data_IF_961614304504
#
_entry.id   IF_961614304504
#
_cell.length_a   1.000
_cell.length_b   1.000
_cell.length_c   1.000
_cell.angle_alpha   90.00
_cell.angle_beta   90.00
_cell.angle_gamma   90.00
#
_symmetry.space_group_name_H-M   'P 1'
#
loop_
_entity.id
_entity.type
_entity.pdbx_description
1 polymer ?
#
# COMPACT_ATOMS: atom_id res chain seq x y z
N UNK A 1 -32.26 -40.91 -71.91
CA UNK A 1 -30.57 -42.08 -71.85
C UNK A 1 -30.32 -41.01 -70.49
N UNK A 2 -30.56 -41.44 -69.08
CA UNK A 2 -29.86 -41.69 -68.23
C UNK A 2 -29.07 -40.29 -67.93
N UNK A 3 -29.04 -39.46 -66.92
CA UNK A 3 -28.91 -38.48 -65.88
C UNK A 3 -28.49 -38.81 -64.88
N UNK A 4 -27.80 -39.16 -64.15
CA UNK A 4 -26.86 -39.54 -63.29
C UNK A 4 -26.80 -38.18 -61.77
N UNK A 5 -27.79 -38.04 -60.82
CA UNK A 5 -28.14 -36.73 -59.84
C UNK A 5 -26.58 -37.34 -58.63
N UNK A 6 -25.27 -36.64 -58.45
CA UNK A 6 -24.57 -37.01 -57.58
C UNK A 6 -25.07 -35.41 -56.48
N UNK A 7 -25.78 -36.36 -56.05
CA UNK A 7 -26.22 -34.98 -54.25
C UNK A 7 -24.48 -35.44 -53.15
N UNK A 8 -24.60 -33.87 -53.64
CA UNK A 8 -22.87 -33.65 -52.75
C UNK A 8 -23.53 -33.45 -51.44
N UNK A 9 -23.55 -34.17 -49.94
CA UNK A 9 -24.10 -34.17 -49.03
C UNK A 9 -22.42 -33.26 -48.51
N UNK A 10 -22.78 -31.82 -47.76
CA UNK A 10 -21.85 -31.33 -47.04
C UNK A 10 -22.02 -31.14 -46.01
N UNK A 11 -21.35 -32.39 -44.90
CA UNK A 11 -21.57 -32.19 -43.98
C UNK A 11 -20.65 -30.70 -42.86
N UNK A 12 -21.45 -30.01 -42.60
CA UNK A 12 -20.63 -28.64 -41.98
C UNK A 12 -20.40 -29.25 -40.32
N UNK A 13 -19.15 -29.83 -40.14
CA UNK A 13 -18.76 -29.62 -38.91
C UNK A 13 -18.34 -28.30 -38.02
N UNK A 14 -19.04 -27.88 -37.15
CA UNK A 14 -19.42 -27.10 -36.70
C UNK A 14 -18.33 -27.32 -35.35
N UNK A 15 -16.71 -27.20 -35.69
CA UNK A 15 -16.18 -26.97 -34.38
C UNK A 15 -16.21 -25.77 -33.53
N UNK A 16 -17.08 -26.24 -32.54
CA UNK A 16 -17.10 -25.10 -31.41
C UNK A 16 -15.40 -24.62 -30.91
N UNK A 17 -15.15 -23.98 -31.23
CA UNK A 17 -13.92 -23.20 -30.39
C UNK A 17 -14.05 -22.65 -29.55
N UNK A 18 -14.24 -23.37 -28.13
CA UNK A 18 -15.13 -22.84 -26.49
C UNK A 18 -13.19 -21.50 -26.46
N UNK A 19 -13.06 -20.14 -26.76
CA UNK A 19 -12.61 -19.42 -26.63
C UNK A 19 -12.94 -19.33 -25.15
N UNK A 20 -12.02 -20.34 -23.74
CA UNK A 20 -12.18 -20.56 -22.53
C UNK A 20 -11.43 -18.92 -22.23
N UNK A 21 -12.12 -17.89 -21.73
CA UNK A 21 -10.85 -16.70 -21.15
C UNK A 21 -10.81 -16.95 -20.42
N UNK A 22 -9.30 -17.79 -19.73
CA UNK A 22 -8.89 -17.45 -18.27
C UNK A 22 -8.94 -16.31 -17.93
N UNK A 23 -9.40 -16.11 -17.52
CA UNK A 23 -9.48 -14.36 -16.16
C UNK A 23 -8.07 -14.52 -15.47
N UNK A 24 -7.17 -13.71 -16.26
CA UNK A 24 -6.02 -14.11 -15.37
C UNK A 24 -6.13 -12.77 -14.22
N UNK A 25 -5.94 -13.45 -13.11
CA UNK A 25 -5.96 -12.26 -12.07
C UNK A 25 -5.17 -11.36 -12.07
N UNK A 26 -5.44 -10.19 -12.19
CA UNK A 26 -4.37 -9.19 -12.44
C UNK A 26 -3.74 -9.08 -10.84
N UNK A 27 -2.07 -9.24 -10.94
CA UNK A 27 -1.20 -8.63 -10.09
C UNK A 27 -1.80 -7.14 -9.56
N UNK A 28 -1.72 -7.00 -8.14
CA UNK A 28 -2.32 -5.79 -7.57
C UNK A 28 -0.37 -5.71 -6.60
N UNK A 29 0.00 -4.32 -6.90
CA UNK A 29 0.46 -4.27 -6.23
C UNK A 29 0.39 -3.14 -5.02
N UNK A 30 0.83 -3.05 -3.77
CA UNK A 30 0.85 -2.21 -2.85
C UNK A 30 2.25 -2.04 -2.21
N UNK A 31 2.21 -0.87 -2.22
CA UNK A 31 3.40 0.51 -1.73
C UNK A 31 2.86 1.00 -0.23
N UNK A 32 3.74 0.39 0.52
CA UNK A 32 4.13 0.83 2.02
C UNK A 32 4.82 1.91 2.26
N UNK A 33 4.73 3.29 2.60
CA UNK A 33 5.40 4.56 3.17
C UNK A 33 5.90 4.19 4.56
N UNK A 34 7.19 3.95 4.87
CA UNK A 34 7.55 3.51 6.16
C UNK A 34 8.78 4.76 6.77
N UNK A 35 9.66 4.50 6.99
CA UNK A 35 10.70 5.53 7.49
C UNK A 35 12.09 5.36 7.25
N UNK A 36 13.54 5.88 7.85
CA UNK A 36 14.56 5.59 7.96
C UNK A 36 14.78 3.95 7.64
N UNK A 37 16.19 3.54 7.19
CA UNK A 37 16.04 2.12 7.02
C UNK A 37 16.79 1.43 8.30
N UNK A 38 16.92 2.57 9.34
CA UNK A 38 17.58 1.94 10.86
C UNK A 38 16.15 1.74 11.49
N UNK A 39 14.85 2.05 10.66
CA UNK A 39 13.85 2.75 11.96
C UNK A 39 12.96 2.01 12.18
N UNK A 40 11.88 1.92 12.89
CA UNK A 40 11.27 0.26 13.63
C UNK A 40 10.31 0.49 12.11
N UNK A 41 9.61 1.10 11.76
CA UNK A 41 8.60 1.88 10.56
C UNK A 41 9.22 1.19 9.60
N UNK A 42 10.66 1.24 9.00
CA UNK A 42 10.93 0.37 8.10
C UNK A 42 11.14 -0.98 7.96
N UNK A 43 11.13 -1.72 9.37
CA UNK A 43 11.41 -3.27 10.02
C UNK A 43 10.22 -3.34 9.84
N UNK A 44 8.79 -2.80 10.41
CA UNK A 44 7.13 -3.17 10.21
C UNK A 44 7.20 -3.40 8.59
N UNK A 45 7.08 -2.72 8.03
CA UNK A 45 6.34 -2.66 6.70
C UNK A 45 7.19 -3.27 5.73
N UNK A 46 8.74 -3.84 6.24
CA UNK A 46 9.61 -5.00 5.24
C UNK A 46 8.86 -6.16 6.15
N UNK A 47 8.21 -6.60 7.14
CA UNK A 47 7.78 -7.53 7.50
C UNK A 47 6.22 -7.95 7.12
N UNK A 48 5.64 -6.74 7.40
CA UNK A 48 4.54 -6.88 6.86
C UNK A 48 4.48 -7.29 5.05
N UNK A 49 5.06 -6.52 4.29
CA UNK A 49 5.47 -7.36 2.67
C UNK A 49 5.65 -7.90 2.78
N UNK A 50 6.81 -8.76 3.90
CA UNK A 50 7.20 -10.21 3.40
C UNK A 50 6.27 -11.41 3.73
N UNK A 51 5.73 -10.55 4.30
CA UNK A 51 4.16 -11.62 4.90
C UNK A 51 3.39 -11.60 3.49
N UNK A 52 3.20 -10.92 3.27
CA UNK A 52 2.05 -10.53 1.97
C UNK A 52 2.47 -11.02 0.92
N UNK A 53 4.13 -11.20 0.48
CA UNK A 53 4.63 -11.68 -0.79
C UNK A 53 4.66 -13.15 -0.63
N UNK A 54 4.41 -13.69 0.38
CA UNK A 54 4.82 -15.24 0.85
C UNK A 54 3.65 -15.92 0.22
N UNK A 55 1.85 -15.16 0.66
CA UNK A 55 1.06 -15.56 -0.06
C UNK A 55 0.74 -14.85 -1.64
N UNK A 56 1.61 -14.41 -2.37
CA UNK A 56 1.14 -13.84 -3.15
C UNK A 56 0.49 -14.02 -4.45
N UNK A 57 0.93 -15.42 -4.80
CA UNK A 57 0.32 -16.67 -5.91
C UNK A 57 -0.85 -16.55 -5.42
N UNK A 58 -1.48 -16.68 -4.48
CA UNK A 58 -3.11 -17.13 -3.80
C UNK A 58 -3.90 -15.84 -3.78
N UNK A 59 -3.40 -14.63 -3.13
CA UNK A 59 -3.86 -13.39 -3.45
C UNK A 59 -3.77 -12.54 -4.82
N UNK A 60 -2.62 -12.65 -5.30
CA UNK A 60 -2.29 -11.93 -6.85
C UNK A 60 -1.93 -10.48 -5.70
N UNK A 61 -1.55 -10.25 -4.64
CA UNK A 61 -0.71 -9.17 -4.39
C UNK A 61 0.61 -9.06 -3.78
N UNK A 62 1.56 -8.19 -4.67
CA UNK A 62 2.51 -7.84 -4.54
C UNK A 62 2.78 -6.49 -3.44
N UNK A 63 3.84 -6.55 -2.16
CA UNK A 63 4.01 -5.97 -2.10
C UNK A 63 5.29 -5.23 -1.72
N UNK A 64 5.41 -3.68 -1.60
CA UNK A 64 6.94 -3.56 -1.79
C UNK A 64 7.07 -2.19 -0.11
N UNK A 65 7.77 -1.59 0.60
CA UNK A 65 8.01 -1.32 1.70
C UNK A 65 9.12 -0.26 1.45
N UNK A 66 8.92 0.87 0.54
CA UNK A 66 10.56 1.89 0.40
C UNK A 66 10.42 2.60 1.62
N UNK A 67 12.29 2.87 1.92
CA UNK A 67 12.21 3.84 3.16
C UNK A 67 11.83 5.22 2.65
N UNK A 68 11.27 6.16 3.41
CA UNK A 68 10.68 7.42 3.31
C UNK A 68 11.22 8.20 4.75
N UNK A 69 10.29 9.50 4.73
CA UNK A 69 10.94 10.45 5.17
C UNK A 69 10.33 10.08 6.89
N UNK A 70 9.07 9.34 6.90
CA UNK A 70 8.36 8.73 7.53
C UNK A 70 6.77 9.85 8.22
N UNK A 71 6.48 9.82 8.78
CA UNK A 71 4.91 9.54 8.76
C UNK A 71 4.16 10.87 8.09
N UNK A 72 4.91 11.57 8.21
CA UNK A 72 4.21 13.27 7.56
C UNK A 72 4.52 12.83 6.15
N UNK A 73 5.93 12.16 5.40
CA UNK A 73 6.14 11.96 4.12
C UNK A 73 5.07 11.02 3.72
N UNK A 74 4.61 9.71 4.71
CA UNK A 74 4.05 9.00 4.31
C UNK A 74 2.15 9.36 3.84
N UNK A 75 1.83 10.27 4.90
CA UNK A 75 0.63 11.13 4.83
C UNK A 75 0.58 11.84 3.28
N UNK A 76 1.65 12.39 3.55
CA UNK A 76 1.64 12.99 1.72
C UNK A 76 1.76 11.96 0.65
N UNK A 77 2.56 10.93 0.27
CA UNK A 77 2.77 9.95 -0.21
C UNK A 77 1.39 9.28 -0.85
N UNK A 78 0.52 8.87 0.61
CA UNK A 78 -0.80 8.63 0.22
C UNK A 78 -1.83 9.36 -0.11
N UNK A 79 -1.52 10.74 -0.12
CA UNK A 79 -2.14 12.30 -0.72
C UNK A 79 -2.19 12.15 -1.99
N UNK A 80 -0.99 12.09 -2.62
CA UNK A 80 -0.20 12.05 -3.90
C UNK A 80 -0.62 10.79 -4.88
N UNK A 81 -0.87 9.56 -3.70
CA UNK A 81 -0.70 8.16 -4.73
C UNK A 81 0.41 7.55 -5.01
N UNK A 82 1.53 7.96 -4.45
CA UNK A 82 2.57 7.05 -4.53
C UNK A 82 2.66 5.70 -3.50
N UNK A 83 2.21 6.15 -2.33
CA UNK A 83 1.55 4.93 -1.31
C UNK A 83 0.24 4.71 -0.97
N UNK A 84 0.05 3.55 -1.41
CA UNK A 84 -1.52 3.09 -0.85
C UNK A 84 -1.62 2.71 0.38
N UNK A 85 -0.31 2.53 1.19
CA UNK A 85 -0.32 2.59 3.17
C UNK A 85 0.33 3.51 3.72
N UNK A 86 0.35 3.91 4.50
CA UNK A 86 1.71 4.64 5.64
C UNK A 86 1.90 4.17 7.14
N UNK A 87 2.61 4.14 7.41
CA UNK A 87 3.23 3.71 8.66
C UNK A 87 3.21 5.36 9.09
N UNK A 88 2.65 5.47 10.28
CA UNK A 88 2.78 6.90 10.93
C UNK A 88 2.20 6.91 12.31
N UNK A 89 2.21 8.11 13.39
CA UNK A 89 2.22 7.98 14.90
C UNK A 89 0.81 8.86 14.50
N UNK A 90 -0.24 7.96 15.27
CA UNK A 90 -1.77 8.90 15.30
C UNK A 90 -2.24 10.10 15.19
N UNK A 91 -1.00 10.95 16.08
CA UNK A 91 -1.06 12.17 16.08
C UNK A 91 -1.06 12.68 14.59
N UNK A 92 -0.44 11.85 13.58
CA UNK A 92 0.19 12.60 12.45
C UNK A 92 -1.40 12.47 11.04
N UNK A 93 -2.08 10.91 11.96
CA UNK A 93 -3.32 11.27 11.07
C UNK A 93 -3.96 11.64 11.88
N UNK A 94 -4.72 12.17 12.89
CA UNK A 94 -5.31 12.75 13.75
C UNK A 94 -4.98 14.44 12.61
N UNK A 95 -4.07 15.24 12.85
CA UNK A 95 -3.46 16.05 11.60
C UNK A 95 -4.09 16.08 10.78
N UNK A 96 -3.66 15.16 9.97
CA UNK A 96 -3.99 14.75 8.13
C UNK A 96 -5.59 15.19 8.33
N UNK A 97 -6.10 14.31 8.91
CA UNK A 97 -7.43 14.28 8.60
C UNK A 97 -8.15 15.52 9.05
N UNK A 98 -7.96 16.82 9.96
CA UNK A 98 -8.05 17.89 10.42
C UNK A 98 -7.46 19.12 9.80
N UNK A 99 -6.14 18.79 8.64
CA UNK A 99 -5.87 20.31 7.86
C UNK A 99 -5.30 20.54 9.17
N UNK A 100 -4.66 20.09 10.07
CA UNK A 100 -3.77 20.66 11.15
C UNK A 100 -2.35 20.81 11.06
N UNK A 101 -1.66 21.69 11.33
CA UNK A 101 0.39 21.76 10.73
C UNK A 101 0.37 20.35 11.41
N UNK A 102 1.36 19.73 10.35
CA UNK A 102 1.87 20.03 9.35
C UNK A 102 1.17 20.14 7.87
N UNK A 103 0.19 19.91 8.15
CA UNK A 103 -1.05 19.29 6.77
C UNK A 103 -1.44 20.92 6.39
N UNK A 104 -1.68 21.52 7.13
CA UNK A 104 -2.50 22.84 6.95
C UNK A 104 -2.64 23.37 5.01
N UNK A 105 -1.28 23.19 4.46
CA UNK A 105 -1.09 23.83 3.16
C UNK A 105 -1.78 22.91 2.14
N UNK A 106 -1.84 21.74 2.71
CA UNK A 106 -2.82 20.70 1.50
C UNK A 106 -4.01 20.10 1.97
N UNK A 107 -4.17 20.81 3.09
CA UNK A 107 -5.89 20.76 3.84
C UNK A 107 -5.86 19.25 4.43
N UNK A 108 -7.62 19.55 4.69
CA UNK A 108 -8.00 18.19 5.13
C UNK A 108 -8.00 16.78 4.54
N UNK A 109 -7.60 16.55 5.20
CA UNK A 109 -7.65 14.77 4.48
C UNK A 109 -8.83 13.79 5.12
N UNK A 110 -10.14 13.99 5.14
CA UNK A 110 -11.09 13.03 5.59
C UNK A 110 -11.13 11.59 5.39
N UNK A 111 -10.63 10.97 3.90
CA UNK A 111 -11.08 9.74 3.67
C UNK A 111 -9.83 9.24 3.95
N UNK A 112 -8.26 9.68 4.87
CA UNK A 112 -7.69 8.52 5.50
C UNK A 112 -8.57 7.94 6.46
N UNK A 113 -7.83 6.55 6.55
CA UNK A 113 -8.39 5.23 7.47
C UNK A 113 -7.17 4.69 8.37
N UNK A 114 -7.51 4.39 9.53
CA UNK A 114 -6.48 3.73 10.06
C UNK A 114 -6.81 2.10 10.04
N UNK A 115 -5.97 1.63 9.56
CA UNK A 115 -5.94 0.12 9.65
C UNK A 115 -5.81 -1.15 10.71
N UNK A 116 -4.43 -0.92 11.22
CA UNK A 116 -4.08 -1.08 12.38
C UNK A 116 -3.01 -0.65 13.46
N UNK A 117 -3.06 -0.87 14.90
CA UNK A 117 -1.59 -0.04 15.32
C UNK A 117 -0.72 -1.30 15.50
N UNK A 118 0.69 -0.91 15.28
CA UNK A 118 1.79 -1.42 15.29
C UNK A 118 2.40 -1.35 16.71
N UNK A 119 2.43 -0.97 17.46
CA UNK A 119 3.29 -0.56 18.34
C UNK A 119 2.44 0.79 19.32
N UNK A 120 2.90 0.62 20.68
CA UNK A 120 2.63 1.96 21.26
C UNK A 120 4.20 2.73 21.20
N UNK A 121 4.22 4.61 21.14
CA UNK A 121 5.09 5.12 21.24
C UNK A 121 5.07 5.71 22.87
N UNK A 122 6.25 5.70 23.03
CA UNK A 122 6.52 6.72 24.18
C UNK A 122 7.07 8.33 23.93
N UNK A 123 6.99 9.03 24.05
CA UNK A 123 7.90 10.53 24.14
C UNK A 123 8.87 10.41 25.26
N UNK A 124 10.11 9.74 24.62
CA UNK A 124 11.54 10.93 24.88
C UNK A 124 11.91 12.09 25.02
N UNK A 125 12.51 12.54 26.09
CA UNK A 125 12.60 14.12 25.89
C UNK A 125 14.23 14.15 26.51
N UNK A 126 14.58 14.96 25.30
CA UNK A 126 16.59 14.89 25.41
C UNK A 126 16.24 15.96 26.06
N UNK A 127 16.86 16.25 27.13
CA UNK A 127 17.29 17.19 28.01
C UNK A 127 19.24 17.90 27.49
N UNK A 128 19.43 18.75 26.48
CA UNK A 128 20.65 19.30 26.46
C UNK A 128 21.27 19.47 27.37
N UNK A 129 21.82 19.23 28.46
CA UNK A 129 22.81 19.98 29.50
C UNK A 129 23.58 20.99 29.07
N UNK A 130 22.74 22.10 28.77
CA UNK A 130 23.68 23.62 28.66
C UNK A 130 24.83 23.63 29.69
N UNK A 131 26.26 24.01 29.39
CA UNK A 131 26.96 24.66 30.54
C UNK A 131 26.22 25.91 31.19
N UNK A 132 25.98 25.77 32.59
CA UNK A 132 25.49 27.02 32.79
C UNK A 132 23.70 27.51 32.74
N UNK A 133 22.83 26.50 32.37
CA UNK A 133 22.02 26.87 32.82
C UNK A 133 21.59 26.10 34.57
N UNK A 134 20.65 27.13 35.75
CA UNK A 134 20.41 26.41 36.71
C UNK A 134 19.46 25.45 36.18
N UNK A 135 19.80 23.91 37.03
CA UNK A 135 18.67 23.10 37.20
C UNK A 135 17.41 22.80 37.51
N UNK A 136 16.93 22.94 37.08
CA UNK A 136 15.34 22.96 37.19
C UNK A 136 14.97 21.89 38.30
N UNK A 137 15.16 22.04 39.22
CA UNK A 137 14.62 21.29 40.43
C UNK A 137 13.08 21.15 40.99
N UNK A 138 12.49 19.93 40.59
CA UNK A 138 11.23 19.74 40.49
C UNK A 138 11.11 19.50 41.69
#
# INVERSE_FOLDING_TARGET
>A
MKGLSLACALSAALVGVSFGGQVQAQERFVTIGTGGQTGVYYVAGQSICRFLNRGAADHQIKCNAPASGGGVANVNGIRSGEFNFGIMQSDHQFKAMKGLPPFQTEGAMDDIRAVFSLQSEVFTFWLAAMPRSPVLTI
#
